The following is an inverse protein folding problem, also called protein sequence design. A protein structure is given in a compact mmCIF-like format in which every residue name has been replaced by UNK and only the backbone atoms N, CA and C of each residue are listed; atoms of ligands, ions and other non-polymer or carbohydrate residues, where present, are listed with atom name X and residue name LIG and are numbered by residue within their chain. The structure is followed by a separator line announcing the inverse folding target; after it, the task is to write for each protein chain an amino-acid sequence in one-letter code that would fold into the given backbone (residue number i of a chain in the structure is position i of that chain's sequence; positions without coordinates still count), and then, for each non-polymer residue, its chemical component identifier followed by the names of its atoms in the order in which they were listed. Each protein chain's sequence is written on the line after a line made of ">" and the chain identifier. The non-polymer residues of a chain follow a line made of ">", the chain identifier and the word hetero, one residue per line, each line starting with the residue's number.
data_IF_849403385018
#
_entry.id   IF_849403385018
#
_cell.length_a   1.000
_cell.length_b   1.000
_cell.length_c   1.000
_cell.angle_alpha   90.00
_cell.angle_beta   90.00
_cell.angle_gamma   90.00
#
_symmetry.space_group_name_H-M   'P 1'
#
loop_
_entity.id
_entity.type
_entity.pdbx_description
1 polymer ?
#
# COMPACT_ATOMS: atom_id res chain seq x y z
N UNK A 1 -19.64 -40.42 -30.37
CA UNK A 1 -20.98 -39.77 -30.13
C UNK A 1 -20.11 -40.41 -28.03
N UNK A 2 -19.86 -39.79 -27.07
CA UNK A 2 -19.34 -39.67 -25.68
C UNK A 2 -18.49 -40.46 -25.87
N UNK A 3 -17.36 -39.97 -25.41
CA UNK A 3 -16.91 -39.20 -23.79
C UNK A 3 -15.71 -38.26 -23.23
N UNK A 4 -15.49 -37.21 -23.43
CA UNK A 4 -14.77 -36.78 -22.21
C UNK A 4 -15.06 -35.24 -21.36
N UNK A 5 -15.36 -35.46 -20.82
CA UNK A 5 -14.60 -33.50 -20.12
C UNK A 5 -13.57 -33.52 -19.83
N UNK A 6 -12.74 -32.75 -20.25
CA UNK A 6 -11.35 -32.40 -19.91
C UNK A 6 -11.51 -31.15 -19.07
N UNK A 7 -12.44 -31.29 -17.93
CA UNK A 7 -11.46 -30.39 -16.70
C UNK A 7 -10.27 -30.18 -16.36
N UNK A 8 -9.44 -30.05 -16.78
CA UNK A 8 -7.89 -30.36 -15.95
C UNK A 8 -8.11 -28.90 -14.95
N UNK A 9 -8.65 -28.83 -14.08
CA UNK A 9 -8.92 -28.17 -12.62
C UNK A 9 -8.08 -28.95 -11.74
N UNK A 10 -6.93 -28.70 -11.04
CA UNK A 10 -6.50 -28.18 -9.55
C UNK A 10 -5.46 -27.36 -9.49
N UNK A 11 -5.60 -25.94 -9.12
CA UNK A 11 -5.10 -24.97 -8.21
C UNK A 11 -5.85 -25.22 -6.71
N UNK A 12 -4.81 -25.45 -5.37
CA UNK A 12 -5.40 -25.48 -4.16
C UNK A 12 -4.43 -25.24 -3.35
N UNK A 13 -4.48 -24.69 -2.11
CA UNK A 13 -3.69 -24.41 -0.69
C UNK A 13 -3.67 -22.81 -0.51
N UNK A 14 -5.42 -22.05 -1.12
CA UNK A 14 -5.83 -22.05 -2.22
C UNK A 14 -5.08 -21.44 -2.74
N UNK A 15 -4.46 -21.45 -3.91
CA UNK A 15 -4.16 -20.89 -5.04
C UNK A 15 -2.67 -19.99 -5.13
N UNK A 16 -1.82 -20.02 -4.34
CA UNK A 16 -1.20 -20.34 -2.95
C UNK A 16 -0.65 -19.37 -1.98
N UNK A 17 -1.23 -18.78 -1.15
CA UNK A 17 -1.18 -17.63 -0.28
C UNK A 17 -0.98 -16.33 -1.43
N UNK A 18 -1.59 -16.59 -3.01
CA UNK A 18 -0.65 -15.96 -4.06
C UNK A 18 -1.17 -14.60 -4.29
N UNK A 19 -0.80 -12.99 -3.83
CA UNK A 19 0.91 -13.17 -4.84
C UNK A 19 1.61 -13.04 -3.37
N UNK A 20 1.34 -14.12 -2.69
CA UNK A 20 1.60 -13.76 -0.98
C UNK A 20 1.90 -12.39 -0.47
N UNK A 21 1.14 -11.61 -0.22
CA UNK A 21 0.84 -10.08 0.13
C UNK A 21 0.80 -9.22 -1.20
N UNK A 22 1.54 -10.03 -2.54
CA UNK A 22 1.71 -9.55 -3.64
C UNK A 22 2.86 -8.77 -3.62
N UNK A 23 3.78 -9.43 -2.49
CA UNK A 23 4.99 -9.04 -2.17
C UNK A 23 5.11 -7.61 -1.11
N UNK A 24 4.06 -8.38 0.42
CA UNK A 24 4.49 -7.63 1.34
C UNK A 24 4.12 -6.32 1.25
N UNK A 25 3.32 -5.22 0.63
CA UNK A 25 3.03 -4.31 0.74
C UNK A 25 3.99 -3.14 -0.02
N UNK A 26 4.56 -3.65 -1.03
CA UNK A 26 5.39 -3.55 -2.40
C UNK A 26 7.26 -3.31 -1.81
N UNK A 27 7.92 -3.78 -1.22
CA UNK A 27 8.74 -4.01 -0.92
C UNK A 27 9.51 -5.56 -1.52
N UNK A 28 9.76 -5.90 -2.76
CA UNK A 28 10.55 -6.57 -2.82
C UNK A 28 11.00 -6.76 -4.77
N UNK A 29 11.53 -6.04 -5.27
CA UNK A 29 12.63 -6.23 -6.18
C UNK A 29 13.50 -5.65 -6.01
N UNK A 30 14.98 -6.15 -5.33
CA UNK A 30 16.43 -5.77 -5.72
C UNK A 30 16.64 -7.50 -6.66
N UNK A 31 17.29 -7.34 -7.18
CA UNK A 31 17.93 -8.87 -8.37
C UNK A 31 18.70 -9.97 -7.75
N UNK A 32 17.96 -10.54 -6.60
CA UNK A 32 18.60 -12.28 -6.20
C UNK A 32 17.93 -12.89 -6.90
N UNK A 33 18.01 -13.19 -8.25
CA UNK A 33 18.00 -14.60 -8.99
C UNK A 33 19.07 -15.45 -7.61
N UNK A 34 17.94 -16.04 -6.46
CA UNK A 34 18.79 -17.13 -6.02
C UNK A 34 19.02 -18.33 -6.50
N UNK A 35 20.18 -18.63 -6.55
CA UNK A 35 20.53 -20.15 -7.59
C UNK A 35 20.09 -20.76 -6.60
N UNK A 36 19.64 -22.16 -6.93
CA UNK A 36 19.07 -22.95 -6.17
C UNK A 36 19.47 -24.25 -5.13
N UNK A 37 20.62 -23.90 -4.49
CA UNK A 37 21.25 -24.18 -3.91
C UNK A 37 21.30 -24.63 -2.24
N UNK A 38 20.59 -23.20 -1.83
CA UNK A 38 20.01 -23.79 -0.07
C UNK A 38 19.27 -24.80 0.23
N UNK A 39 17.74 -24.96 -0.36
CA UNK A 39 17.16 -25.86 0.16
C UNK A 39 17.11 -27.05 0.56
N UNK A 40 18.55 -27.56 0.27
CA UNK A 40 18.50 -29.14 0.48
C UNK A 40 18.99 -29.62 1.98
N UNK A 41 19.22 -28.73 2.93
CA UNK A 41 18.96 -29.19 4.26
C UNK A 41 18.35 -29.35 5.29
N UNK A 42 17.13 -29.30 4.89
CA UNK A 42 15.86 -29.45 5.76
C UNK A 42 14.68 -30.57 5.36
N UNK A 43 15.50 -31.32 4.46
CA UNK A 43 14.61 -32.89 4.15
C UNK A 43 13.06 -32.56 4.20
N UNK A 44 12.49 -31.11 3.54
CA UNK A 44 11.29 -31.35 2.82
C UNK A 44 11.63 -31.61 1.22
N UNK A 45 10.99 -32.57 0.93
CA UNK A 45 11.28 -33.16 -1.09
C UNK A 45 9.78 -32.42 -1.50
N UNK A 46 9.98 -31.42 -2.55
CA UNK A 46 9.58 -30.79 -2.99
C UNK A 46 9.53 -31.70 -4.68
N UNK A 47 9.07 -32.22 -4.96
CA UNK A 47 9.25 -32.72 -6.76
C UNK A 47 8.79 -31.93 -7.73
N UNK A 48 9.59 -31.50 -7.92
CA UNK A 48 9.83 -30.56 -9.28
C UNK A 48 9.67 -31.34 -10.35
N UNK A 49 8.30 -31.14 -10.99
CA UNK A 49 8.00 -31.70 -12.35
C UNK A 49 7.62 -30.53 -13.48
N UNK A 50 9.33 -30.23 -13.82
CA UNK A 50 9.34 -29.18 -15.13
C UNK A 50 9.29 -30.31 -15.70
N UNK A 51 7.41 -30.24 -16.25
CA UNK A 51 7.29 -30.97 -17.85
C UNK A 51 7.42 -30.09 -18.95
N UNK A 52 8.66 -30.41 -19.87
CA UNK A 52 8.85 -29.55 -21.23
C UNK A 52 7.39 -28.90 -21.60
N UNK A 53 7.43 -28.00 -22.23
CA UNK A 53 6.31 -27.14 -23.02
C UNK A 53 6.57 -27.74 -24.19
N UNK A 54 5.03 -28.80 -24.89
CA UNK A 54 4.64 -29.23 -25.71
C UNK A 54 4.84 -28.65 -27.17
N UNK A 55 5.45 -28.61 -28.01
CA UNK A 55 5.58 -28.80 -29.42
C UNK A 55 4.57 -28.24 -30.15
N UNK A 56 3.63 -27.96 -29.87
CA UNK A 56 1.92 -27.05 -30.57
C UNK A 56 1.64 -26.24 -30.11
N UNK A 57 2.82 -24.98 -28.92
CA UNK A 57 2.42 -24.04 -28.82
C UNK A 57 3.45 -23.33 -29.37
N UNK A 58 3.81 -23.49 -30.70
CA UNK A 58 4.74 -22.00 -31.57
C UNK A 58 3.47 -22.42 -33.03
N UNK A 59 2.84 -21.45 -32.93
CA UNK A 59 1.45 -20.71 -33.43
C UNK A 59 2.59 -19.54 -34.45
N UNK A 60 2.44 -19.60 -35.76
CA UNK A 60 3.90 -18.49 -36.25
C UNK A 60 3.70 -17.66 -35.76
N UNK A 61 4.74 -17.09 -35.62
CA UNK A 61 5.06 -15.29 -35.51
C UNK A 61 5.14 -14.94 -37.08
N UNK A 62 4.39 -13.73 -37.14
CA UNK A 62 4.01 -13.08 -38.70
C UNK A 62 5.41 -12.38 -38.66
N UNK A 63 5.96 -12.23 -39.89
CA UNK A 63 7.72 -11.72 -40.35
C UNK A 63 7.55 -10.16 -39.77
N UNK A 64 8.70 -10.34 -39.19
CA UNK A 64 9.49 -8.87 -39.00
C UNK A 64 9.32 -7.85 -39.85
N UNK A 65 7.79 -7.01 -39.36
CA UNK A 65 7.86 -5.77 -39.73
C UNK A 65 8.93 -5.10 -39.08
N UNK A 66 9.69 -3.97 -39.71
CA UNK A 66 10.56 -2.85 -39.50
C UNK A 66 10.36 -2.62 -38.04
N UNK A 67 10.91 -2.95 -37.40
CA UNK A 67 11.17 -2.17 -35.56
C UNK A 67 11.45 -0.82 -35.86
N UNK A 68 10.62 0.32 -36.12
CA UNK A 68 10.23 1.65 -35.76
C UNK A 68 10.98 1.67 -34.16
N UNK A 69 11.84 2.17 -34.03
CA UNK A 69 12.28 2.89 -32.61
C UNK A 69 10.85 2.72 -31.71
N UNK A 70 11.05 2.25 -30.57
CA UNK A 70 9.89 2.41 -29.54
C UNK A 70 9.38 3.74 -29.34
N UNK A 71 8.09 4.39 -29.98
CA UNK A 71 7.97 5.39 -29.81
C UNK A 71 7.85 5.60 -28.30
N UNK A 72 8.38 6.41 -27.90
CA UNK A 72 7.80 7.63 -26.69
C UNK A 72 6.16 7.07 -26.39
N UNK A 73 5.99 6.22 -25.56
CA UNK A 73 4.20 6.46 -24.74
C UNK A 73 4.32 8.27 -24.80
N UNK A 74 3.32 9.10 -25.87
CA UNK A 74 3.47 10.45 -25.65
C UNK A 74 2.23 10.48 -24.79
N UNK A 75 2.61 10.56 -23.60
CA UNK A 75 2.11 11.46 -22.26
C UNK A 75 0.41 12.11 -22.84
N UNK A 76 -0.59 11.08 -22.95
CA UNK A 76 -1.50 11.47 -23.86
C UNK A 76 -2.57 10.43 -23.58
N UNK A 77 -2.92 10.03 -22.41
CA UNK A 77 -4.02 9.62 -21.68
C UNK A 77 -3.77 10.36 -20.36
N UNK A 78 -4.65 11.46 -19.55
CA UNK A 78 -5.76 12.15 -19.01
C UNK A 78 -6.00 11.39 -17.47
N UNK A 79 -5.08 11.86 -16.47
CA UNK A 79 -5.26 11.43 -15.09
C UNK A 79 -5.52 12.55 -14.32
N UNK A 80 -5.83 13.82 -14.40
CA UNK A 80 -5.40 15.03 -14.51
C UNK A 80 -5.49 16.40 -12.98
N UNK A 81 -7.35 15.81 -12.54
CA UNK A 81 -7.80 17.04 -11.44
C UNK A 81 -7.62 16.33 -9.82
N UNK A 82 -7.90 14.68 -10.07
CA UNK A 82 -8.62 14.17 -8.56
C UNK A 82 -7.42 13.27 -8.20
N UNK A 83 -6.06 13.50 -8.73
CA UNK A 83 -5.10 12.37 -8.36
C UNK A 83 -3.61 13.43 -8.41
N UNK A 84 -2.92 13.50 -7.50
CA UNK A 84 -1.65 14.18 -8.05
C UNK A 84 -0.81 12.79 -7.86
N UNK A 85 -0.17 12.28 -9.40
CA UNK A 85 0.83 11.67 -9.51
C UNK A 85 1.99 12.42 -9.03
N UNK A 86 2.31 12.30 -7.84
CA UNK A 86 3.43 12.99 -6.98
C UNK A 86 5.22 12.63 -7.45
N UNK A 87 4.62 11.32 -7.38
CA UNK A 87 5.81 10.40 -7.81
C UNK A 87 6.18 10.87 -9.56
N UNK A 88 7.40 11.02 -10.13
CA UNK A 88 7.90 11.05 -11.39
C UNK A 88 7.05 10.04 -12.44
N UNK A 89 6.36 10.12 -13.46
CA UNK A 89 5.78 8.97 -13.80
C UNK A 89 5.77 7.77 -13.87
N UNK A 90 7.19 7.25 -13.76
CA UNK A 90 7.13 5.68 -13.85
C UNK A 90 7.54 4.73 -12.57
N UNK A 91 8.21 5.87 -11.59
CA UNK A 91 9.11 4.38 -10.56
C UNK A 91 8.89 4.89 -9.24
N UNK A 92 7.74 5.30 -8.40
CA UNK A 92 7.58 5.01 -7.05
C UNK A 92 6.30 4.68 -6.25
N UNK A 93 6.49 4.26 -4.74
CA UNK A 93 5.31 3.78 -4.26
C UNK A 93 4.94 5.09 -2.70
N UNK A 94 4.03 5.23 -2.54
CA UNK A 94 3.31 6.42 -2.02
C UNK A 94 3.09 5.10 -0.51
N UNK A 95 3.97 5.20 0.38
CA UNK A 95 3.73 4.32 1.39
C UNK A 95 3.00 5.40 2.73
N UNK A 96 2.90 6.08 3.39
CA UNK A 96 2.41 7.50 4.14
C UNK A 96 1.74 8.95 3.86
N UNK A 97 0.76 9.12 4.29
CA UNK A 97 0.92 10.77 4.25
C UNK A 97 0.80 11.52 5.56
N UNK A 98 0.91 12.76 6.25
CA UNK A 98 0.49 13.27 7.24
C UNK A 98 -0.83 14.33 6.66
N UNK A 99 -1.27 15.12 7.86
CA UNK A 99 -2.46 16.02 7.52
C UNK A 99 -2.01 17.17 7.24
N UNK A 100 -0.17 17.32 6.83
CA UNK A 100 0.56 18.76 5.82
C UNK A 100 0.67 18.39 4.88
N UNK A 101 0.12 16.98 4.37
CA UNK A 101 0.11 16.48 2.82
C UNK A 101 1.75 16.09 2.52
N UNK A 102 2.40 16.14 3.61
CA UNK A 102 3.92 15.43 3.33
C UNK A 102 3.65 13.89 3.13
N UNK A 103 4.62 13.41 2.09
CA UNK A 103 4.19 12.16 1.52
C UNK A 103 5.36 11.03 1.30
N UNK A 104 5.51 10.35 2.18
CA UNK A 104 6.89 9.73 2.21
C UNK A 104 6.14 8.08 1.34
N UNK A 105 7.31 7.53 0.59
CA UNK A 105 7.61 6.48 -0.26
C UNK A 105 8.96 5.98 -0.92
N UNK A 106 8.86 4.62 -1.64
CA UNK A 106 9.52 4.71 -2.34
C UNK A 106 10.23 4.41 -3.59
N UNK A 107 11.19 5.31 -4.11
CA UNK A 107 11.78 5.32 -5.61
C UNK A 107 12.26 4.01 -5.70
N UNK A 108 11.63 3.13 -6.86
CA UNK A 108 11.75 1.94 -7.46
C UNK A 108 12.99 1.68 -8.28
N UNK A 109 13.32 3.12 -8.63
CA UNK A 109 14.91 3.27 -9.82
C UNK A 109 16.39 2.61 -8.50
N UNK A 110 16.01 3.68 -7.64
CA UNK A 110 17.02 4.24 -7.26
C UNK A 110 16.87 2.93 -5.84
N UNK A 111 16.12 2.71 -5.19
CA UNK A 111 15.87 1.14 -4.47
C UNK A 111 16.24 2.01 -2.73
N UNK A 112 15.78 3.81 -3.02
CA UNK A 112 15.47 5.04 -2.03
C UNK A 112 14.44 5.15 -1.84
N UNK A 113 14.32 6.08 -0.41
CA UNK A 113 13.05 6.29 -0.25
C UNK A 113 13.27 7.80 -0.65
N UNK A 114 11.83 8.47 -0.50
CA UNK A 114 11.66 9.80 -1.05
C UNK A 114 10.70 10.65 0.05
N UNK A 115 10.42 11.97 0.71
CA UNK A 115 9.54 12.75 1.14
C UNK A 115 9.61 13.41 0.32
N UNK A 116 8.00 13.99 0.08
CA UNK A 116 7.29 14.81 -1.46
C UNK A 116 6.82 15.73 -0.31
N UNK A 117 6.96 16.92 -0.29
CA UNK A 117 6.02 17.98 0.07
C UNK A 117 6.31 19.25 -0.26
N UNK A 118 5.33 19.77 -0.40
CA UNK A 118 4.62 20.51 -1.75
C UNK A 118 5.13 20.65 -2.84
N UNK A 119 5.83 19.79 -3.88
CA UNK A 119 6.42 19.36 -4.77
C UNK A 119 7.79 19.10 -4.71
N UNK A 120 8.29 19.75 -3.67
CA UNK A 120 9.71 19.23 -3.34
C UNK A 120 10.10 18.12 -2.88
N UNK A 121 10.81 17.10 -3.88
CA UNK A 121 11.14 15.59 -3.72
C UNK A 121 12.43 15.75 -2.81
N UNK A 122 12.85 15.04 -1.81
CA UNK A 122 13.54 15.07 -1.05
C UNK A 122 14.03 14.09 -0.89
N UNK A 123 15.46 13.24 -1.51
CA UNK A 123 15.46 11.94 -0.70
C UNK A 123 15.87 11.51 0.14
N UNK A 124 15.63 10.47 0.80
CA UNK A 124 15.68 9.81 2.04
C UNK A 124 16.32 8.56 2.11
N UNK A 125 17.42 8.52 2.51
CA UNK A 125 18.40 7.81 2.30
C UNK A 125 19.54 7.25 3.60
N UNK A 126 18.89 6.00 4.24
CA UNK A 126 20.18 5.65 5.69
C UNK A 126 21.90 5.79 4.65
N UNK A 127 22.09 6.59 5.41
CA UNK A 127 24.18 6.60 5.08
C UNK A 127 24.60 5.34 4.45
N UNK A 128 24.78 5.21 3.05
CA UNK A 128 25.68 3.79 3.16
C UNK A 128 24.33 2.38 3.11
N UNK A 129 23.58 2.34 3.40
CA UNK A 129 22.72 1.70 2.65
C UNK A 129 22.62 1.03 1.19
N UNK A 130 22.22 -0.29 0.91
CA UNK A 130 22.08 -0.67 -0.35
C UNK A 130 20.69 -0.38 -0.50
N UNK A 131 19.58 -0.35 0.22
CA UNK A 131 17.80 -0.10 0.58
C UNK A 131 17.35 0.84 1.64
N UNK A 132 17.07 1.68 1.08
CA UNK A 132 15.94 2.44 2.27
C UNK A 132 14.82 2.56 1.41
N UNK A 133 13.30 2.60 2.41
CA UNK A 133 12.61 2.44 2.67
C UNK A 133 11.45 2.86 3.78
N UNK A 134 11.22 4.41 3.80
CA UNK A 134 10.23 4.77 4.64
C UNK A 134 8.61 4.45 4.10
N UNK A 135 8.24 3.83 5.66
CA UNK A 135 6.97 3.66 5.75
C UNK A 135 5.82 4.38 6.33
N UNK A 136 6.22 5.24 7.58
CA UNK A 136 5.38 6.31 7.78
C UNK A 136 6.15 7.28 8.10
N UNK A 137 5.13 8.73 8.16
CA UNK A 137 5.58 10.38 8.33
C UNK A 137 4.82 10.50 9.85
N UNK A 138 4.84 11.50 11.21
CA UNK A 138 4.03 11.70 11.53
C UNK A 138 4.04 13.04 11.51
N UNK A 139 3.00 13.84 12.36
CA UNK A 139 2.74 15.54 12.11
C UNK A 139 4.27 16.29 12.00
N UNK A 140 5.09 16.20 13.22
CA UNK A 140 6.09 16.15 13.39
C UNK A 140 7.30 15.85 12.31
N UNK A 141 7.38 15.58 11.47
CA UNK A 141 7.93 15.36 10.60
C UNK A 141 9.07 14.08 10.42
N UNK A 142 9.03 13.52 11.37
CA UNK A 142 9.47 12.22 11.98
C UNK A 142 9.34 10.74 10.99
N UNK A 143 10.12 10.21 10.37
CA UNK A 143 9.93 9.22 9.43
C UNK A 143 10.24 7.54 10.15
N UNK A 144 9.91 6.92 9.78
CA UNK A 144 9.96 5.66 10.23
C UNK A 144 9.91 4.98 9.03
N UNK A 145 10.94 3.51 9.16
CA UNK A 145 10.92 2.87 8.32
C UNK A 145 11.94 1.07 8.57
N UNK A 146 12.48 1.28 7.37
CA UNK A 146 13.61 -0.30 7.27
C UNK A 146 14.27 0.19 6.15
N UNK A 147 15.74 -0.74 6.41
CA UNK A 147 16.61 -0.34 5.41
C UNK A 147 17.52 -1.67 5.38
N UNK A 148 18.16 -2.00 4.41
CA UNK A 148 19.49 -2.71 4.48
C UNK A 148 20.82 -2.17 4.09
N UNK A 149 21.83 -2.41 4.76
CA UNK A 149 23.55 -2.07 4.82
C UNK A 149 23.70 -3.05 3.25
N UNK A 150 24.05 -4.11 3.30
CA UNK A 150 24.10 -4.51 2.00
C UNK A 150 23.02 -5.89 1.38
N UNK A 151 23.23 -6.20 -0.01
CA UNK A 151 22.40 -6.73 -0.26
C UNK A 151 21.93 -8.46 -0.05
N UNK A 152 22.77 -9.10 1.14
CA UNK A 152 22.99 -9.98 2.00
C UNK A 152 22.56 -9.67 3.57
N UNK A 153 22.63 -8.39 3.67
CA UNK A 153 21.96 -7.99 5.59
C UNK A 153 20.76 -8.37 5.61
N UNK A 154 20.32 -8.37 6.48
CA UNK A 154 18.83 -8.75 6.96
C UNK A 154 17.94 -7.20 6.78
N UNK A 155 16.74 -6.91 7.27
CA UNK A 155 16.42 -5.58 6.98
C UNK A 155 16.01 -5.28 8.67
N UNK A 156 17.00 -3.99 8.74
CA UNK A 156 16.63 -2.97 9.81
C UNK A 156 16.36 -2.07 9.76
N UNK A 157 15.21 -2.37 11.51
CA UNK A 157 14.49 -0.70 11.25
C UNK A 157 15.30 0.93 11.26
N UNK A 158 14.33 2.11 10.81
CA UNK A 158 15.15 2.95 10.98
C UNK A 158 14.30 3.89 11.76
N UNK A 159 14.30 5.20 12.47
CA UNK A 159 14.06 6.42 12.77
C UNK A 159 14.59 7.49 12.32
N UNK A 160 13.87 8.23 11.79
CA UNK A 160 14.84 9.38 11.11
C UNK A 160 14.01 10.74 12.03
N UNK A 161 14.60 11.73 12.68
CA UNK A 161 13.97 12.72 13.78
C UNK A 161 14.18 13.95 12.88
N UNK A 162 13.22 14.89 13.00
CA UNK A 162 12.88 16.48 12.44
C UNK A 162 14.29 16.75 11.90
N UNK A 163 15.66 16.41 12.65
CA UNK A 163 16.61 17.33 12.45
C UNK A 163 16.78 16.65 11.26
N UNK A 164 16.89 15.38 10.65
CA UNK A 164 17.20 14.32 9.73
C UNK A 164 18.03 13.53 10.52
N UNK A 165 18.62 13.56 11.90
CA UNK A 165 19.85 12.43 12.19
C UNK A 165 18.39 10.71 11.51
N UNK A 166 19.28 9.81 11.69
CA UNK A 166 18.58 8.79 11.45
C UNK A 166 19.25 7.96 12.70
N UNK A 167 18.70 6.71 13.45
CA UNK A 167 18.62 5.88 14.30
C UNK A 167 18.44 4.61 13.73
N UNK A 168 19.20 3.91 14.17
CA UNK A 168 19.12 2.31 13.70
C UNK A 168 18.05 1.52 14.62
N UNK A 169 17.10 0.90 14.94
CA UNK A 169 16.59 0.17 15.41
C UNK A 169 16.41 -1.66 14.90
N UNK A 170 17.01 -1.92 15.94
CA UNK A 170 16.49 -3.74 15.52
C UNK A 170 15.58 -4.22 16.78
N UNK A 171 15.08 -5.02 16.33
CA UNK A 171 14.38 -5.63 18.07
C UNK A 171 15.10 -6.81 18.56
N UNK A 172 14.96 -6.76 20.33
CA UNK A 172 16.86 -7.12 20.98
C UNK A 172 16.73 -8.63 21.24
N UNK A 173 15.81 -9.58 20.59
CA UNK A 173 16.14 -11.07 20.17
C UNK A 173 16.86 -11.67 19.55
N UNK A 174 17.94 -12.24 19.54
CA UNK A 174 18.88 -12.36 18.78
C UNK A 174 17.88 -13.58 17.96
N UNK A 175 16.95 -14.48 18.14
CA UNK A 175 16.12 -15.10 16.67
C UNK A 175 15.36 -13.87 15.91
N UNK A 176 15.61 -12.76 16.20
CA UNK A 176 14.84 -11.81 15.09
C UNK A 176 16.15 -11.61 13.92
N UNK A 177 16.10 -12.16 12.88
CA UNK A 177 16.77 -12.04 12.23
C UNK A 177 16.54 -10.63 11.49
N UNK A 178 15.06 -10.32 11.45
CA UNK A 178 14.96 -9.06 10.21
C UNK A 178 13.58 -8.25 11.60
N UNK A 179 13.78 -6.70 11.59
CA UNK A 179 12.96 -5.46 11.94
C UNK A 179 12.52 -4.73 10.93
N UNK A 180 11.13 -4.30 10.66
CA UNK A 180 10.03 -3.82 9.81
C UNK A 180 9.76 -2.92 10.86
N UNK A 181 9.43 -1.54 10.66
CA UNK A 181 8.92 -0.26 11.12
C UNK A 181 7.79 -0.55 10.27
N UNK A 182 6.67 -0.29 10.71
CA UNK A 182 5.76 -0.05 9.50
C UNK A 182 4.68 1.41 10.19
N UNK A 183 4.43 1.59 11.53
CA UNK A 183 3.79 2.95 11.63
C UNK A 183 4.06 3.86 13.00
N UNK A 184 3.82 4.63 13.06
CA UNK A 184 4.25 5.72 13.95
C UNK A 184 3.17 6.70 14.41
N UNK A 185 3.03 6.95 15.46
CA UNK A 185 1.87 8.71 15.72
C UNK A 185 3.00 9.49 16.58
N UNK A 186 1.96 10.29 16.60
CA UNK A 186 2.23 11.80 17.65
C UNK A 186 2.90 11.79 18.82
N UNK A 187 2.98 10.59 19.60
CA UNK A 187 3.32 10.72 20.83
C UNK A 187 4.58 9.89 20.56
N UNK A 188 5.08 9.65 19.29
CA UNK A 188 6.39 8.34 19.34
C UNK A 188 6.20 7.20 19.64
N UNK A 189 5.45 6.67 19.14
CA UNK A 189 4.65 4.97 19.72
C UNK A 189 5.15 4.71 18.29
N UNK A 190 6.11 3.01 18.05
CA UNK A 190 5.88 2.61 16.44
C UNK A 190 5.72 1.34 16.78
N UNK A 191 5.00 0.94 15.56
CA UNK A 191 4.59 -0.51 15.73
C UNK A 191 5.34 -1.25 14.48
N UNK A 192 5.39 -2.39 14.55
CA UNK A 192 6.33 -3.15 13.44
C UNK A 192 6.22 -4.35 14.02
N UNK A 193 6.83 -5.77 13.22
CA UNK A 193 7.04 -7.18 13.61
C UNK A 193 8.62 -7.14 13.18
N UNK A 194 8.55 -8.13 13.83
CA UNK A 194 10.18 -9.16 13.73
C UNK A 194 9.82 -10.03 13.60
N UNK A 195 11.05 -10.63 11.93
CA UNK A 195 10.84 -12.16 11.76
C UNK A 195 11.81 -13.17 12.20
N UNK A 196 11.50 -13.83 11.90
CA UNK A 196 12.80 -15.14 12.04
C UNK A 196 13.05 -15.77 10.77
N UNK A 197 13.83 -16.75 11.77
CA UNK A 197 15.01 -17.44 10.14
C UNK A 197 14.00 -18.72 9.77
N UNK A 198 12.57 -19.03 10.60
CA UNK A 198 11.25 -19.48 9.60
C UNK A 198 10.49 -19.05 9.56
N UNK A 199 10.70 -17.51 9.13
CA UNK A 199 10.14 -16.48 8.62
C UNK A 199 8.38 -16.36 9.44
N UNK A 200 8.48 -16.39 10.46
CA UNK A 200 7.59 -16.01 11.30
C UNK A 200 7.46 -15.21 11.95
N UNK A 201 6.27 -14.10 11.37
CA UNK A 201 6.52 -12.42 11.69
C UNK A 201 5.82 -12.21 13.28
N UNK A 202 6.10 -11.36 13.86
CA UNK A 202 5.35 -10.80 15.57
C UNK A 202 5.13 -10.04 15.62
N UNK A 203 4.16 -9.43 15.96
CA UNK A 203 4.13 -8.01 15.89
C UNK A 203 4.85 -7.38 17.19
N UNK A 204 5.07 -6.13 17.21
CA UNK A 204 5.22 -5.69 18.08
C UNK A 204 4.95 -4.00 18.62
N UNK A 205 4.82 -3.27 19.41
CA UNK A 205 4.82 -1.89 19.79
C UNK A 205 6.12 -1.48 20.36
N UNK A 206 6.94 -0.25 20.08
CA UNK A 206 7.85 0.55 20.22
C UNK A 206 7.48 1.43 21.27
N UNK A 207 7.76 1.92 22.56
CA UNK A 207 7.03 3.41 23.03
C UNK A 207 8.00 3.78 22.58
N UNK A 208 7.75 5.50 23.07
CA UNK A 208 8.63 6.65 23.19
C UNK A 208 9.30 6.42 24.46
N UNK A 209 9.60 5.75 25.18
CA UNK A 209 10.79 5.45 26.30
C UNK A 209 11.88 4.24 25.86
N UNK A 210 11.39 3.30 24.45
CA UNK A 210 12.62 2.58 23.86
C UNK A 210 12.00 1.57 24.16
N UNK A 211 11.03 0.94 25.18
CA UNK A 211 10.62 -0.40 25.12
C UNK A 211 9.63 -0.79 24.57
N UNK A 212 10.10 -2.08 23.89
CA UNK A 212 9.30 -3.06 22.95
C UNK A 212 8.07 -4.06 23.99
N UNK A 213 7.35 -3.98 23.21
CA UNK A 213 6.34 -5.23 23.82
C UNK A 213 5.73 -6.01 22.43
N UNK A 214 5.36 -7.15 22.48
CA UNK A 214 4.86 -7.95 21.82
C UNK A 214 2.97 -7.94 21.74
N UNK A 215 2.80 -7.52 20.49
CA UNK A 215 1.25 -7.80 20.64
C UNK A 215 0.67 -9.02 20.77
N UNK A 216 -0.12 -9.11 21.38
CA UNK A 216 -1.36 -10.40 21.60
C UNK A 216 -2.61 -10.04 20.28
N UNK A 217 -2.11 -10.77 19.51
CA UNK A 217 -3.26 -10.47 18.05
C UNK A 217 -3.68 -12.04 18.21
N UNK A 218 -5.36 -12.33 17.48
CA UNK A 218 -5.65 -13.43 17.18
C UNK A 218 -4.83 -14.48 15.49
N UNK A 219 -4.86 -15.66 16.11
CA UNK A 219 -4.30 -16.07 14.75
C UNK A 219 -3.59 -17.45 15.63
N UNK A 220 -2.59 -18.04 14.24
CA UNK A 220 -1.48 -18.95 14.34
C UNK A 220 0.26 -18.32 15.32
N UNK A 221 0.04 -17.03 15.29
CA UNK A 221 1.16 -16.60 15.78
C UNK A 221 2.06 -15.62 14.77
N UNK A 222 1.70 -15.88 13.52
CA UNK A 222 2.12 -15.21 12.42
C UNK A 222 1.03 -13.86 12.16
N UNK A 223 1.80 -12.62 12.20
CA UNK A 223 0.36 -11.33 12.29
C UNK A 223 2.08 -10.06 11.97
N UNK A 224 1.31 -9.25 11.75
CA UNK A 224 1.77 -7.87 11.71
C UNK A 224 1.02 -6.74 11.42
N UNK A 225 1.74 -5.94 12.56
CA UNK A 225 1.21 -4.13 12.65
C UNK A 225 1.44 -3.10 11.85
N UNK A 226 0.73 -3.18 10.75
CA UNK A 226 0.97 -2.27 9.78
C UNK A 226 0.74 -0.37 10.55
N UNK A 227 -0.34 -0.47 11.15
CA UNK A 227 -0.82 1.10 11.26
C UNK A 227 -0.62 1.59 13.02
N UNK A 228 -0.77 2.45 13.40
CA UNK A 228 -0.97 2.80 14.64
C UNK A 228 -1.64 4.47 14.48
N UNK A 229 -2.62 4.81 15.26
CA UNK A 229 -3.41 6.51 15.61
C UNK A 229 -2.68 7.17 16.49
N UNK A 230 -3.25 8.03 17.19
CA UNK A 230 -3.25 8.60 18.31
C UNK A 230 -3.87 8.18 19.79
N UNK A 231 -4.92 7.50 19.13
CA UNK A 231 -5.56 7.07 20.28
C UNK A 231 -5.11 6.03 20.78
N UNK A 232 -3.98 5.43 20.27
CA UNK A 232 -3.29 3.63 20.17
C UNK A 232 -4.43 2.84 19.68
N UNK A 233 -5.29 2.76 18.51
CA UNK A 233 -5.63 1.76 17.91
C UNK A 233 -4.79 1.49 16.82
N UNK A 234 -4.40 0.06 16.97
CA UNK A 234 -3.32 -0.50 16.47
C UNK A 234 -4.09 -1.55 15.02
N UNK A 235 -3.79 -1.41 13.94
CA UNK A 235 -4.19 -1.90 12.61
C UNK A 235 -3.42 -2.80 12.25
N UNK A 236 -3.47 -3.55 11.60
CA UNK A 236 -2.82 -5.09 10.70
C UNK A 236 -3.60 -5.94 10.09
N UNK A 237 -2.53 -7.34 10.14
CA UNK A 237 -3.05 -8.54 9.65
C UNK A 237 -2.64 -9.59 10.24
N UNK A 238 -3.28 -10.63 10.27
CA UNK A 238 -2.74 -12.15 10.89
C UNK A 238 -3.22 -13.43 10.36
N UNK A 239 -2.64 -14.40 9.90
CA UNK A 239 -2.72 -15.89 9.78
C UNK A 239 -4.08 -16.43 10.76
N UNK A 240 -5.11 -16.84 10.11
CA UNK A 240 -6.09 -18.08 11.34
C UNK A 240 -5.03 -19.35 10.65
N UNK A 241 -6.11 -20.15 11.77
CA UNK A 241 -5.23 -21.76 11.71
C UNK A 241 -5.58 -22.29 10.51
N UNK A 242 -6.38 -21.97 9.51
CA UNK A 242 -6.34 -22.36 7.74
C UNK A 242 -5.55 -21.80 7.11
N UNK A 243 -4.74 -20.83 7.92
CA UNK A 243 -2.96 -20.02 7.00
C UNK A 243 -4.21 -19.00 6.03
N UNK A 244 -5.06 -18.16 6.38
CA UNK A 244 -5.89 -17.12 5.80
C UNK A 244 -5.79 -16.12 6.41
N UNK A 245 -4.98 -15.01 5.58
CA UNK A 245 -5.23 -13.84 6.29
C UNK A 245 -6.28 -13.11 6.15
N UNK A 246 -6.46 -12.21 7.49
CA UNK A 246 -7.51 -11.45 8.03
C UNK A 246 -7.09 -9.76 8.61
N UNK A 247 -7.91 -9.01 8.23
CA UNK A 247 -7.30 -7.47 9.34
C UNK A 247 -7.53 -7.62 10.79
N UNK A 248 -7.14 -6.78 11.47
CA UNK A 248 -7.57 -6.20 13.15
C UNK A 248 -7.39 -5.45 13.29
N UNK A 249 -8.57 -4.76 14.01
CA UNK A 249 -7.98 -3.41 14.95
C UNK A 249 -7.96 -3.97 16.23
N UNK A 250 -6.78 -3.29 16.52
CA UNK A 250 -6.88 -3.69 18.20
C UNK A 250 -6.74 -2.61 19.16
N UNK A 251 -7.30 -2.25 20.20
CA UNK A 251 -7.65 -0.65 21.30
C UNK A 251 -6.86 -1.64 22.93
N UNK A 252 -6.27 -1.64 22.98
CA UNK A 252 -5.21 -1.74 24.03
C UNK A 252 -4.84 -3.44 24.08
N UNK A 253 -6.26 -4.11 24.64
CA UNK A 253 -5.60 -6.11 24.73
C UNK A 253 -6.84 -6.35 23.53
N UNK A 254 -7.91 -5.54 23.79
CA UNK A 254 -9.39 -5.88 22.87
C UNK A 254 -8.67 -6.15 21.35
N UNK A 255 -8.42 -7.13 20.83
CA UNK A 255 -8.80 -7.31 19.03
C UNK A 255 -9.77 -7.17 18.52
N UNK A 256 -10.37 -7.04 17.65
CA UNK A 256 -11.14 -7.01 16.65
C UNK A 256 -11.11 -7.52 15.00
N UNK A 257 -11.39 -8.96 14.56
CA UNK A 257 -11.73 -9.45 13.63
C UNK A 257 -11.94 -8.40 12.37
N UNK A 258 -11.20 -8.17 11.24
CA UNK A 258 -11.87 -7.33 9.93
C UNK A 258 -12.13 -7.98 9.08
N UNK A 259 -13.17 -8.33 8.44
CA UNK A 259 -13.28 -9.12 7.15
C UNK A 259 -14.24 -8.27 6.00
N UNK A 260 -13.28 -7.83 4.82
CA UNK A 260 -13.99 -7.67 3.93
C UNK A 260 -14.71 -8.03 3.18
N UNK A 261 -16.09 -7.70 2.97
CA UNK A 261 -17.49 -8.25 2.29
C UNK A 261 -17.26 -9.41 1.24
N UNK A 262 -16.65 -10.64 1.03
CA UNK A 262 -16.44 -11.79 0.19
C UNK A 262 -15.64 -12.09 -0.50
N UNK A 263 -14.70 -11.10 0.61
CA UNK A 263 -12.90 -11.40 0.62
C UNK A 263 -12.19 -12.76 1.02
N UNK A 264 -11.40 -13.52 0.04
CA UNK A 264 -11.25 -14.86 0.57
C UNK A 264 -10.04 -13.92 1.38
N UNK A 265 -9.37 -12.92 1.75
CA UNK A 265 -8.25 -12.33 2.21
C UNK A 265 -8.35 -10.55 2.20
N UNK A 266 -7.96 -10.18 3.23
CA UNK A 266 -7.90 -8.79 3.65
C UNK A 266 -6.86 -8.16 4.79
N UNK A 267 -6.56 -7.49 4.62
CA UNK A 267 -5.37 -6.76 6.20
C UNK A 267 -6.42 -5.81 6.13
N UNK A 268 -6.06 -4.87 7.15
CA UNK A 268 -6.61 -3.20 7.62
C UNK A 268 -5.03 -2.36 7.96
N UNK A 269 -4.87 -1.69 6.61
CA UNK A 269 -3.71 -0.81 6.34
C UNK A 269 -3.61 -0.05 7.38
N UNK A 270 -3.47 1.40 7.25
CA UNK A 270 -3.63 2.71 8.14
C UNK A 270 -4.76 2.68 8.78
N UNK A 271 -4.80 3.37 10.00
CA UNK A 271 -6.00 4.08 10.80
C UNK A 271 -5.97 5.11 11.10
N UNK A 272 -6.64 6.59 10.75
CA UNK A 272 -6.26 7.61 11.19
C UNK A 272 -7.19 7.76 12.70
N UNK A 273 -6.79 9.20 12.88
CA UNK A 273 -7.46 9.56 14.40
C UNK A 273 -9.07 9.46 14.54
N UNK A 274 -9.37 9.78 13.19
CA UNK A 274 -11.14 9.51 13.03
C UNK A 274 -11.40 8.58 13.06
N UNK A 275 -10.66 7.16 12.98
CA UNK A 275 -11.31 6.14 13.29
C UNK A 275 -11.29 5.34 11.72
N UNK A 276 -11.44 6.15 10.67
CA UNK A 276 -11.02 5.97 9.49
C UNK A 276 -9.52 5.09 8.70
N UNK A 277 -10.41 3.73 8.43
CA UNK A 277 -8.82 2.94 8.07
C UNK A 277 -8.89 2.46 5.88
N UNK A 278 -8.04 2.69 6.12
CA UNK A 278 -8.12 2.09 4.55
C UNK A 278 -7.27 0.49 4.50
N UNK A 279 -6.91 -0.40 3.71
CA UNK A 279 -6.91 -1.44 3.62
C UNK A 279 -7.18 -2.60 1.94
N UNK A 280 -6.70 -3.52 1.99
CA UNK A 280 -6.65 -3.91 0.36
C UNK A 280 -7.50 -5.56 0.91
N UNK A 281 -8.45 -5.66 -0.62
CA UNK A 281 -8.79 -7.21 0.02
C UNK A 281 -8.60 -7.84 -1.71
N UNK A 282 -9.13 -9.13 -1.33
CA UNK A 282 -8.86 -10.46 -2.29
C UNK A 282 -10.06 -10.63 -3.00
N UNK A 283 -10.85 -10.66 -3.61
CA UNK A 283 -12.03 -11.52 -4.20
C UNK A 283 -12.23 -12.67 -5.24
N UNK A 284 -12.95 -13.36 -5.61
CA UNK A 284 -12.59 -14.02 -6.42
C UNK A 284 -13.62 -14.06 -7.67
N UNK A 285 -12.86 -14.44 -9.12
CA UNK A 285 -11.93 -15.73 -9.00
C UNK A 285 -10.38 -14.81 -8.78
N UNK A 286 -10.12 -13.90 -8.79
CA UNK A 286 -8.93 -13.39 -8.09
C UNK A 286 -8.57 -11.92 -8.36
N UNK A 287 -9.98 -11.03 -8.16
CA UNK A 287 -9.45 -9.32 -8.54
C UNK A 287 -8.78 -8.97 -6.90
N UNK A 288 -8.11 -8.09 -6.90
CA UNK A 288 -7.56 -7.54 -5.90
C UNK A 288 -8.01 -6.16 -5.89
N UNK A 289 -8.40 -5.29 -4.77
CA UNK A 289 -8.93 -3.66 -4.23
C UNK A 289 -8.72 -3.20 -3.17
N UNK A 290 -8.54 -2.42 -3.34
CA UNK A 290 -8.72 -1.37 -1.70
C UNK A 290 -9.95 -1.08 -1.65
N UNK A 291 -10.13 -0.60 -0.34
CA UNK A 291 -11.30 -0.31 0.23
C UNK A 291 -10.73 0.55 2.06
N UNK A 292 -12.14 1.06 1.60
CA UNK A 292 -12.24 2.07 2.82
C UNK A 292 -13.03 1.44 4.23
N UNK A 293 -13.08 1.33 5.68
CA UNK A 293 -13.55 1.30 6.54
C UNK A 293 -14.04 2.58 7.53
N UNK A 294 -15.15 2.93 7.27
CA UNK A 294 -15.40 3.72 8.59
C UNK A 294 -15.46 2.69 10.56
N UNK A 295 -15.17 4.14 11.42
CA UNK A 295 -15.35 3.78 12.51
C UNK A 295 -16.30 2.93 12.76
N UNK A 296 -17.71 2.60 12.14
CA UNK A 296 -19.08 1.99 12.90
C UNK A 296 -18.97 0.54 12.11
N UNK A 297 -17.82 0.60 11.19
CA UNK A 297 -17.83 -0.60 10.07
C UNK A 297 -17.97 -0.76 8.49
N UNK A 298 -18.32 0.35 8.71
CA UNK A 298 -19.08 0.47 7.18
C UNK A 298 -17.99 0.56 5.73
N UNK A 299 -18.28 -0.63 4.81
CA UNK A 299 -16.68 -0.80 3.91
C UNK A 299 -17.49 0.44 2.52
N UNK A 300 -16.73 0.95 1.97
CA UNK A 300 -16.35 1.56 0.70
C UNK A 300 -15.01 0.99 0.08
N UNK A 301 -15.45 0.49 -1.55
CA UNK A 301 -14.53 0.14 -2.64
C UNK A 301 -13.89 1.59 -2.98
N UNK A 302 -12.30 1.48 -3.10
CA UNK A 302 -11.83 2.62 -3.49
C UNK A 302 -11.08 1.75 -5.07
N UNK A 303 -11.61 2.58 -5.79
CA UNK A 303 -10.82 2.37 -7.37
C UNK A 303 -10.17 3.83 -8.01
N UNK A 304 -8.56 3.73 -8.54
CA UNK A 304 -8.47 4.54 -9.30
C UNK A 304 -8.80 4.56 -10.59
N UNK A 305 -10.18 5.48 -11.65
CA UNK A 305 -10.22 4.49 -12.82
C UNK A 305 -9.04 5.31 -13.95
N UNK A 306 -9.37 4.10 -14.87
CA UNK A 306 -8.18 3.42 -15.69
C UNK A 306 -6.89 2.07 -15.19
N UNK A 307 -6.98 1.70 -14.04
CA UNK A 307 -6.38 0.82 -13.49
C UNK A 307 -7.28 -0.10 -13.40
N UNK A 308 -6.66 -1.28 -13.13
CA UNK A 308 -6.72 -3.02 -13.14
C UNK A 308 -6.53 -3.00 -11.55
N UNK A 309 -5.47 -2.48 -10.89
CA UNK A 309 -5.57 -2.41 -9.61
C UNK A 309 -4.83 -1.54 -8.83
N UNK A 310 -6.15 -1.23 -7.54
CA UNK A 310 -5.16 -0.11 -6.13
C UNK A 310 -5.12 -0.51 -5.68
N UNK A 311 -3.58 0.14 -4.89
CA UNK A 311 -3.16 -0.72 -3.51
C UNK A 311 -2.71 0.82 -2.56
N UNK A 312 -3.73 1.38 -1.92
CA UNK A 312 -3.54 1.99 -0.95
C UNK A 312 -2.51 1.73 0.20
N UNK A 313 -2.09 2.78 0.49
CA UNK A 313 -1.35 2.60 1.97
C UNK A 313 -1.10 3.55 3.22
N UNK A 314 -1.18 4.79 2.84
CA UNK A 314 -1.09 6.08 3.43
C UNK A 314 -2.51 6.57 3.80
N UNK A 315 -2.86 6.82 4.97
CA UNK A 315 -4.12 7.76 5.00
C UNK A 315 -3.98 8.72 6.15
N UNK A 316 -4.25 9.94 6.12
CA UNK A 316 -4.18 11.36 7.38
C UNK A 316 -5.49 11.51 7.35
N UNK A 317 -5.53 12.26 8.77
CA UNK A 317 -7.14 12.57 9.34
C UNK A 317 -7.84 13.33 8.57
N UNK A 318 -7.49 14.24 7.45
CA UNK A 318 -8.24 14.84 6.48
C UNK A 318 -8.57 13.30 5.36
N UNK A 319 -8.36 12.26 5.82
CA UNK A 319 -8.80 11.43 4.44
C UNK A 319 -7.98 11.26 3.41
N UNK A 320 -6.84 11.87 3.35
CA UNK A 320 -5.88 12.09 1.86
C UNK A 320 -4.83 10.93 1.81
N UNK A 321 -5.04 10.07 0.60
CA UNK A 321 -4.76 9.17 0.87
C UNK A 321 -3.75 8.63 0.23
N UNK A 322 -2.78 7.84 -0.02
CA UNK A 322 -1.09 7.72 -0.86
C UNK A 322 -1.22 5.59 -1.14
N UNK A 323 -0.93 5.56 -2.25
CA UNK A 323 -0.87 4.15 -2.46
C UNK A 323 0.53 3.70 -4.32
N UNK A 324 -0.18 2.72 -4.49
CA UNK A 324 0.29 2.32 -5.81
C UNK A 324 -1.12 1.68 -6.45
N UNK A 325 -0.56 1.87 -8.37
CA UNK A 325 -1.81 1.88 -8.99
C UNK A 325 -1.60 0.60 -10.24
N UNK A 326 -1.64 -0.43 -10.56
CA UNK A 326 -1.43 -0.98 -11.88
C UNK A 326 -2.01 -1.30 -12.74
N UNK A 327 -2.13 -1.36 -14.41
CA UNK A 327 -2.40 -1.52 -15.12
C UNK A 327 -3.59 -3.14 -15.15
N UNK A 328 -2.42 -4.15 -14.62
CA UNK A 328 -3.05 -5.34 -14.23
C UNK A 328 -1.94 -5.88 -12.70
N UNK A 329 -2.53 -7.13 -12.58
CA UNK A 329 -1.87 -7.99 -11.20
C UNK A 329 -0.44 -8.14 -11.60
N UNK A 330 0.07 -8.25 -12.75
CA UNK A 330 1.58 -8.80 -13.54
C UNK A 330 1.92 -7.51 -13.76
N UNK A 331 1.70 -6.16 -13.72
CA UNK A 331 2.39 -4.67 -14.89
C UNK A 331 3.15 -4.44 -13.36
N UNK A 332 4.43 -3.79 -13.36
CA UNK A 332 5.23 -3.08 -12.56
C UNK A 332 4.16 -1.67 -11.96
N UNK A 333 3.45 -1.68 -10.44
CA UNK A 333 2.84 -0.75 -10.31
C UNK A 333 3.55 0.71 -10.26
N UNK A 334 2.67 1.61 -10.21
CA UNK A 334 3.16 3.33 -10.28
C UNK A 334 2.09 3.81 -9.09
N UNK A 335 3.46 4.28 -8.64
CA UNK A 335 3.01 5.51 -6.86
C UNK A 335 2.02 6.23 -7.21
N UNK A 336 1.12 6.71 -6.49
CA UNK A 336 0.31 7.57 -6.68
C UNK A 336 0.24 8.29 -5.11
N UNK A 337 0.33 9.79 -5.14
CA UNK A 337 -0.54 10.20 -4.00
C UNK A 337 -1.84 10.96 -4.69
N UNK A 338 -3.20 10.03 -3.83
CA UNK A 338 -4.46 10.84 -3.91
C UNK A 338 -4.88 11.42 -2.95
N UNK A 339 -4.64 12.44 -3.03
CA UNK A 339 -5.53 13.55 -1.88
C UNK A 339 -6.54 13.11 -2.02
N UNK A 340 -7.15 12.26 -1.20
CA UNK A 340 -8.54 11.94 -1.67
C UNK A 340 -10.04 13.40 -1.74
N UNK A 341 -10.85 13.60 -2.16
CA UNK A 341 -11.21 14.65 -2.11
C UNK A 341 -11.54 15.52 -0.96
N UNK A 342 -10.74 16.25 -0.53
CA UNK A 342 -11.04 17.31 0.31
C UNK A 342 -12.24 18.49 -0.27
N UNK A 343 -13.66 17.99 0.06
CA UNK A 343 -14.78 18.95 -0.54
C UNK A 343 -13.96 20.53 -0.69
N UNK A 344 -13.19 20.68 0.58
CA UNK A 344 -12.57 21.84 0.47
C UNK A 344 -12.19 22.28 -0.80
N UNK A 345 -12.43 23.17 -1.28
CA UNK A 345 -12.27 23.87 -2.61
C UNK A 345 -11.59 25.50 -2.79
N UNK A 346 -11.19 25.75 -1.50
CA UNK A 346 -10.73 26.69 -1.37
C UNK A 346 -9.30 26.62 0.03
N UNK A 347 -9.42 25.56 0.20
CA UNK A 347 -7.96 25.06 0.76
C UNK A 347 -7.62 25.43 1.83
N UNK A 348 -8.64 25.81 2.78
CA UNK A 348 -8.79 26.48 4.13
C UNK A 348 -8.71 25.49 5.54
N UNK A 349 -8.77 23.86 4.91
CA UNK A 349 -8.73 22.92 5.77
C UNK A 349 -10.38 22.73 6.58
N UNK A 350 -10.81 23.49 5.91
CA UNK A 350 -12.54 23.46 6.51
C UNK A 350 -13.29 22.83 5.01
N UNK A 351 -14.08 21.89 5.41
CA UNK A 351 -15.22 21.65 3.74
C UNK A 351 -16.45 22.55 4.43
N UNK A 352 -16.96 23.73 3.92
CA UNK A 352 -17.62 24.39 4.65
C UNK A 352 -18.73 24.99 3.58
N UNK A 353 -19.45 26.74 4.30
CA UNK A 353 -19.70 27.22 3.19
C UNK A 353 -19.05 27.70 1.85
N UNK A 354 -17.89 27.88 2.22
CA UNK A 354 -17.16 28.44 0.96
C UNK A 354 -16.91 27.68 0.21
N UNK A 355 -16.58 26.28 0.24
CA UNK A 355 -16.46 25.39 -0.75
C UNK A 355 -18.18 24.92 -1.04
N UNK A 356 -18.99 24.50 -0.72
CA UNK A 356 -20.12 24.78 -1.24
C UNK A 356 -20.93 26.26 -2.39
N UNK A 357 -20.26 27.17 -1.96
CA UNK A 357 -20.27 28.16 -3.26
C UNK A 357 -19.24 27.92 -4.61
N UNK A 358 -18.46 27.60 -3.82
CA UNK A 358 -17.54 27.44 -5.17
C UNK A 358 -17.43 26.33 -5.98
N UNK A 359 -18.51 25.13 -5.30
CA UNK A 359 -18.92 24.09 -6.29
C UNK A 359 -20.00 24.73 -6.90
N UNK A 360 -20.86 25.08 -6.32
CA UNK A 360 -21.82 25.66 -6.82
C UNK A 360 -21.71 27.18 -7.91
N UNK A 361 -20.81 27.24 -8.05
CA UNK A 361 -20.61 28.44 -9.21
C UNK A 361 -19.26 27.73 -10.02
N UNK A 362 -19.13 26.52 -10.10
CA UNK A 362 -18.92 25.52 -10.86
C UNK A 362 -20.34 24.58 -11.96
N UNK A 363 -20.91 24.52 -11.31
CA UNK A 363 -22.41 24.02 -11.57
C UNK A 363 -22.24 24.11 -13.01
N UNK A 364 -22.24 22.24 -14.04
CA UNK A 364 -22.71 22.33 -15.44
C UNK A 364 -21.47 21.61 -15.74
N UNK A 365 -21.30 21.19 -16.98
CA UNK A 365 -20.06 20.91 -18.13
C UNK A 365 -18.91 21.49 -17.72
N UNK A 366 -17.99 20.51 -17.49
CA UNK A 366 -16.78 20.56 -17.24
C UNK A 366 -16.17 21.30 -18.24
N UNK A 367 -15.08 22.39 -18.68
CA UNK A 367 -14.55 23.30 -19.66
C UNK A 367 -13.88 21.55 -20.58
N UNK A 368 -13.52 21.57 -21.63
CA UNK A 368 -12.49 20.80 -22.32
C UNK A 368 -11.30 21.07 -22.34
N UNK A 369 -10.90 20.32 -22.66
CA UNK A 369 -9.01 19.96 -21.81
C UNK A 369 -8.22 21.03 -22.87
N UNK A 370 -7.49 21.59 -22.33
CA UNK A 370 -7.06 21.18 -20.74
C UNK A 370 -7.06 21.93 -19.91
N UNK A 371 -8.51 22.84 -19.52
CA UNK A 371 -8.72 23.59 -18.46
C UNK A 371 -9.04 22.41 -17.46
N UNK A 372 -8.97 22.80 -16.01
CA UNK A 372 -9.25 22.05 -15.17
C UNK A 372 -10.49 22.07 -14.58
N UNK A 373 -11.13 21.58 -13.98
CA UNK A 373 -12.28 21.44 -13.03
C UNK A 373 -12.81 20.82 -11.93
N UNK A 374 -11.88 21.94 -10.81
CA UNK A 374 -11.57 21.03 -9.58
C UNK A 374 -13.14 20.73 -9.03
N UNK A 375 -14.01 21.02 -9.20
CA UNK A 375 -15.47 20.71 -8.24
C UNK A 375 -16.38 19.67 -9.48
N UNK A 376 -15.33 18.67 -9.99
CA UNK A 376 -15.98 17.53 -10.34
C UNK A 376 -15.57 16.43 -9.67
N UNK A 377 -16.33 16.18 -8.87
CA UNK A 377 -15.98 14.84 -7.65
C UNK A 377 -15.57 13.73 -7.55
N UNK A 378 -16.54 13.38 -8.79
CA UNK A 378 -16.70 12.20 -9.55
C UNK A 378 -16.50 12.02 -10.81
N UNK A 379 -15.77 12.90 -11.38
CA UNK A 379 -15.04 12.54 -12.35
C UNK A 379 -16.15 12.59 -13.78
N UNK A 380 -17.28 12.45 -13.85
CA UNK A 380 -18.37 12.17 -14.56
C UNK A 380 -18.17 13.07 -15.98
N UNK A 381 -17.41 14.10 -15.56
CA UNK A 381 -17.21 15.45 -16.72
C UNK A 381 -18.05 16.26 -16.49
N UNK A 382 -18.59 16.28 -14.94
CA UNK A 382 -20.21 17.83 -15.30
C UNK A 382 -20.03 18.25 -13.39
N UNK A 383 -19.96 18.80 -13.15
CA UNK A 383 -20.35 19.47 -11.68
C UNK A 383 -21.35 19.37 -11.36
N UNK A 384 -22.13 18.35 -10.29
CA UNK A 384 -24.13 18.37 -10.29
C UNK A 384 -24.08 17.96 -8.91
N UNK A 385 -25.13 16.99 -9.24
CA UNK A 385 -25.74 16.57 -7.63
C UNK A 385 -24.67 15.65 -6.88
N UNK A 386 -24.31 14.39 -7.21
CA UNK A 386 -23.28 13.96 -7.09
C UNK A 386 -21.92 14.78 -6.55
N UNK A 387 -21.49 15.54 -7.00
CA UNK A 387 -20.38 16.44 -6.07
C UNK A 387 -20.82 17.15 -5.03
N UNK A 388 -22.49 17.56 -5.43
CA UNK A 388 -22.79 18.42 -3.98
C UNK A 388 -22.77 17.45 -2.69
N UNK A 389 -23.31 16.24 -3.42
CA UNK A 389 -23.59 14.98 -2.10
C UNK A 389 -21.66 14.61 -1.49
N UNK A 390 -21.17 14.76 -2.09
CA UNK A 390 -19.43 14.83 -1.68
C UNK A 390 -19.09 15.93 -0.57
N UNK A 391 -19.52 17.52 -1.26
CA UNK A 391 -19.31 18.55 -0.04
C UNK A 391 -20.22 18.30 0.74
N UNK A 392 -21.58 18.03 0.65
CA UNK A 392 -22.48 18.24 2.23
C UNK A 392 -21.79 16.77 2.96
N UNK A 393 -21.31 15.46 2.29
CA UNK A 393 -20.60 14.21 3.17
C UNK A 393 -19.63 14.21 4.14
N UNK A 394 -18.60 15.29 3.32
CA UNK A 394 -17.88 15.77 4.05
C UNK A 394 -17.42 16.94 4.82
N UNK A 395 -18.78 17.83 4.97
CA UNK A 395 -18.85 19.25 6.32
C UNK A 395 -18.26 18.89 7.08
N UNK A 396 -17.41 19.92 7.45
CA UNK A 396 -16.72 20.22 8.92
C UNK A 396 -17.14 21.24 9.47
N UNK A 397 -16.72 21.75 10.63
CA UNK A 397 -17.58 22.70 11.16
C UNK A 397 -16.48 23.90 11.99
#
# INVERSE_FOLDING_TARGET
>A
MSTNPSVSRALSRADVTAVLVAMAAGVLLGPALATAEDSQERGLTWETSVGAIPSWALLDAPPAASVESPQQATAGADVTDDYVFVFPPDLGLGMDVNNQRQVVGLDTLTQGGVLIDHGVVTPIMVPGSFFTQPTNINEQGEIVGHFRPTEESPMMGFHRDRDGVFTTIVYPDPAAESTFLWGLNDQGDIVGDFRTAEFVQTPFILDQHGDFAILDVPGDGNAVALGINNRGTISGWFLDEAGVSKGYLLEGEDASVVVYPGAFSSDVGRVNNNGLANGIHFTPPMSAGSYLRTEEGEFFDFVVPGFGATLMRGINDHGDQCGAVSIDLFSPPQGFAGFRYNADLDGDDVVGFADLALLLGAWGDCPARPETCPADFDADGSVGFSDLLLVLANWTM
#
